data_IF_479253167738
#
_entry.id   IF_479253167738
#
_cell.length_a   1.000
_cell.length_b   1.000
_cell.length_c   1.000
_cell.angle_alpha   90.00
_cell.angle_beta   90.00
_cell.angle_gamma   90.00
#
_symmetry.space_group_name_H-M   'P 1'
#
loop_
_entity.id
_entity.type
_entity.pdbx_description
1 polymer ?
#
# COMPACT_ATOMS: atom_id res chain seq x y z
N UNK A 1 15.58 -7.08 -14.16
CA UNK A 1 14.14 -6.00 -13.67
C UNK A 1 14.57 -6.29 -12.04
N UNK A 2 14.11 -5.04 -11.49
CA UNK A 2 14.02 -5.11 -10.21
C UNK A 2 12.81 -5.61 -10.06
N UNK A 3 12.39 -6.41 -8.59
CA UNK A 3 11.36 -6.95 -8.54
C UNK A 3 10.65 -5.84 -7.55
N UNK A 4 9.41 -5.42 -8.31
CA UNK A 4 8.24 -4.84 -7.80
C UNK A 4 8.20 -5.21 -6.30
N UNK A 5 8.06 -6.52 -5.51
CA UNK A 5 7.97 -6.87 -4.38
C UNK A 5 9.25 -8.09 -4.38
N UNK A 6 10.19 -8.06 -3.26
CA UNK A 6 10.62 -9.27 -3.21
C UNK A 6 10.74 -9.10 -1.16
N UNK A 7 10.38 -10.32 -0.82
CA UNK A 7 10.53 -10.82 0.34
C UNK A 7 11.72 -10.81 1.25
N UNK A 8 13.01 -11.32 0.02
CA UNK A 8 14.38 -10.82 0.88
C UNK A 8 14.91 -10.10 1.23
N UNK A 9 14.68 -9.22 1.06
CA UNK A 9 15.28 -7.75 0.29
C UNK A 9 14.78 -6.70 1.65
N UNK A 10 15.47 -5.57 2.45
CA UNK A 10 15.25 -4.83 3.17
C UNK A 10 13.96 -4.34 2.68
N UNK A 11 13.37 -3.38 3.15
CA UNK A 11 13.00 -3.46 4.59
C UNK A 11 11.67 -4.55 4.50
N UNK A 12 11.90 -5.50 3.80
CA UNK A 12 10.52 -6.87 3.83
C UNK A 12 11.31 -7.81 4.27
N UNK A 13 12.57 -8.00 4.36
CA UNK A 13 13.03 -9.29 4.81
C UNK A 13 13.10 -9.22 6.51
N UNK A 14 13.28 -8.43 7.01
CA UNK A 14 13.51 -7.92 8.40
C UNK A 14 11.86 -7.67 9.07
N UNK A 15 10.49 -7.60 8.38
CA UNK A 15 9.56 -7.33 9.36
C UNK A 15 8.70 -8.08 8.23
N UNK A 16 9.20 -9.63 7.72
CA UNK A 16 7.80 -10.46 7.11
C UNK A 16 6.88 -11.16 8.17
N UNK A 17 7.58 -11.86 9.31
CA UNK A 17 6.94 -12.34 10.35
C UNK A 17 6.00 -11.13 10.89
N UNK A 18 6.59 -10.04 10.86
CA UNK A 18 5.24 -9.25 11.64
C UNK A 18 3.97 -9.00 10.09
N UNK A 19 4.48 -8.35 9.24
CA UNK A 19 3.58 -8.42 8.19
C UNK A 19 2.63 -9.55 8.35
N UNK A 20 2.62 -10.77 8.33
CA UNK A 20 2.23 -11.76 8.40
C UNK A 20 0.81 -11.83 9.10
N UNK A 21 1.17 -11.37 10.09
CA UNK A 21 -0.07 -11.75 11.94
C UNK A 21 -1.05 -10.84 11.32
N UNK A 22 -2.00 -11.63 12.01
CA UNK A 22 -3.21 -11.38 12.01
C UNK A 22 -3.57 -10.79 13.53
N UNK A 23 -4.14 -9.36 13.84
CA UNK A 23 -4.52 -9.05 15.39
C UNK A 23 -5.39 -9.65 16.13
N UNK A 24 -6.29 -10.20 15.35
CA UNK A 24 -7.99 -10.32 15.54
C UNK A 24 -7.70 -11.92 16.26
N UNK A 25 -7.10 -12.45 15.80
CA UNK A 25 -6.83 -14.19 15.55
C UNK A 25 -5.54 -14.42 16.34
N UNK A 26 -4.91 -13.39 16.84
CA UNK A 26 -3.14 -13.39 17.13
C UNK A 26 -2.72 -14.91 16.48
N UNK A 27 -3.37 -15.37 15.15
CA UNK A 27 -2.47 -16.19 13.89
C UNK A 27 -1.75 -15.44 13.12
N UNK A 28 -1.70 -15.79 11.74
CA UNK A 28 -0.89 -15.40 10.80
C UNK A 28 -2.16 -15.33 9.85
N UNK A 29 -2.28 -14.55 8.99
CA UNK A 29 -3.34 -14.24 7.90
C UNK A 29 -2.85 -15.63 7.14
N UNK A 30 -4.41 -16.12 6.68
CA UNK A 30 -4.12 -17.44 5.68
C UNK A 30 -4.44 -17.18 4.44
N UNK A 31 -3.89 -18.06 3.68
CA UNK A 31 -3.59 -17.68 1.74
C UNK A 31 -4.93 -17.56 1.75
N UNK A 32 -6.07 -18.09 1.83
CA UNK A 32 -7.47 -17.61 1.12
C UNK A 32 -7.85 -17.68 -0.12
N UNK A 33 -6.86 -18.44 -0.87
CA UNK A 33 -6.80 -18.82 -2.91
C UNK A 33 -6.12 -20.05 -3.05
N UNK A 34 -7.01 -21.18 -3.57
CA UNK A 34 -6.99 -22.45 -4.29
C UNK A 34 -5.30 -22.13 -5.36
N UNK A 35 -4.89 -20.92 -5.36
CA UNK A 35 -4.00 -21.26 -6.87
C UNK A 35 -2.59 -21.96 -6.11
N UNK A 36 -2.16 -21.91 -4.64
CA UNK A 36 -1.53 -22.75 -4.43
C UNK A 36 -1.38 -24.02 -3.64
N UNK A 37 -2.68 -24.58 -4.49
CA UNK A 37 -3.10 -25.85 -3.76
C UNK A 37 -2.25 -26.82 -5.30
N UNK A 38 -2.16 -27.01 -6.44
CA UNK A 38 -2.05 -27.31 -7.56
C UNK A 38 -0.59 -27.72 -7.87
N UNK A 39 0.10 -27.42 -7.00
CA UNK A 39 1.79 -27.73 -7.69
C UNK A 39 3.01 -27.86 -6.24
N UNK A 40 3.53 -28.62 -6.70
CA UNK A 40 4.55 -28.51 -5.46
C UNK A 40 3.73 -28.80 -4.26
N UNK A 41 3.97 -28.93 -3.15
CA UNK A 41 3.55 -29.38 -1.91
C UNK A 41 2.40 -28.69 -1.50
N UNK A 42 1.38 -29.38 -1.99
CA UNK A 42 -0.18 -28.45 -1.98
C UNK A 42 -0.34 -27.35 -0.96
N UNK A 43 -0.35 -26.08 -0.73
CA UNK A 43 -1.13 -25.73 -0.10
C UNK A 43 -2.27 -25.66 0.32
N UNK A 44 -3.14 -25.65 1.55
CA UNK A 44 -4.49 -25.35 1.59
C UNK A 44 -4.94 -23.97 2.02
N UNK A 45 -6.24 -23.96 1.30
CA UNK A 45 -6.55 -22.21 1.60
C UNK A 45 -6.84 -21.57 2.43
N UNK A 46 -6.52 -22.81 3.63
CA UNK A 46 -6.74 -22.13 5.44
C UNK A 46 -5.76 -22.36 6.06
N UNK A 47 -4.66 -22.33 5.37
CA UNK A 47 -3.02 -22.74 5.90
C UNK A 47 -2.96 -21.38 6.03
N UNK A 48 -2.06 -20.86 7.21
CA UNK A 48 -1.39 -19.97 7.59
C UNK A 48 -0.45 -19.68 6.90
N UNK A 49 0.00 -18.21 6.60
CA UNK A 49 1.24 -17.91 5.78
C UNK A 49 2.36 -17.96 6.69
N UNK A 50 3.27 -18.47 6.39
CA UNK A 50 4.62 -18.56 7.58
C UNK A 50 5.99 -18.26 6.68
N UNK A 51 6.83 -17.89 7.19
CA UNK A 51 8.09 -17.49 6.69
C UNK A 51 8.76 -19.03 6.26
N UNK A 52 8.46 -19.96 6.50
CA UNK A 52 9.37 -20.70 5.99
C UNK A 52 8.46 -21.60 4.33
N UNK A 53 7.39 -21.16 4.94
CA UNK A 53 6.20 -21.29 3.43
C UNK A 53 6.77 -20.52 2.59
N UNK A 54 6.92 -19.28 2.97
CA UNK A 54 7.28 -18.08 1.60
C UNK A 54 8.93 -18.20 1.43
N UNK A 55 9.43 -18.82 2.30
CA UNK A 55 10.84 -18.55 1.49
C UNK A 55 11.11 -19.95 1.32
N UNK A 56 10.55 -21.45 1.48
CA UNK A 56 10.87 -22.48 1.20
C UNK A 56 10.29 -22.96 -0.31
N UNK A 57 9.61 -21.90 -0.59
CA UNK A 57 8.54 -22.33 -2.64
C UNK A 57 10.10 -21.25 -3.54
N UNK A 58 10.45 -21.98 -4.30
CA UNK A 58 11.37 -21.59 -5.31
C UNK A 58 10.47 -21.58 -6.37
N UNK A 59 9.21 -22.46 -6.58
CA UNK A 59 8.58 -21.97 -7.66
C UNK A 59 6.88 -21.09 -7.29
N UNK A 60 7.04 -20.50 -5.96
CA UNK A 60 6.04 -19.38 -5.83
C UNK A 60 6.44 -18.39 -5.79
N UNK A 61 6.46 -17.56 -6.46
CA UNK A 61 7.01 -16.31 -5.79
C UNK A 61 5.68 -15.23 -5.28
N UNK A 62 5.28 -15.16 -4.76
CA UNK A 62 4.70 -14.02 -4.23
C UNK A 62 4.95 -12.55 -4.79
N UNK A 63 4.04 -12.07 -5.94
CA UNK A 63 4.33 -11.14 -6.60
C UNK A 63 2.77 -10.22 -7.07
N UNK A 64 3.62 -9.30 -7.37
CA UNK A 64 2.25 -8.42 -7.71
C UNK A 64 1.79 -9.09 -8.90
N UNK A 65 0.32 -8.57 -8.76
CA UNK A 65 -0.33 -9.80 -9.96
C UNK A 65 -0.17 -9.19 -11.55
N UNK A 66 0.61 -8.28 -11.59
CA UNK A 66 0.87 -7.60 -13.56
C UNK A 66 2.20 -8.86 -13.72
N UNK A 67 2.59 -9.07 -12.92
CA UNK A 67 3.87 -9.66 -13.03
C UNK A 67 3.71 -11.34 -13.28
N UNK A 68 2.07 -11.52 -12.44
CA UNK A 68 1.93 -13.15 -12.85
C UNK A 68 1.15 -13.32 -14.17
N UNK A 69 2.02 -14.41 -14.64
CA UNK A 69 1.28 -14.91 -16.17
C UNK A 69 -0.18 -14.95 -16.89
N UNK A 70 -0.33 -14.72 -17.95
CA UNK A 70 -1.66 -14.55 -18.05
C UNK A 70 -3.00 -15.36 -18.04
N UNK A 71 -2.18 -16.89 -17.50
CA UNK A 71 -2.96 -17.49 -17.56
C UNK A 71 -3.62 -17.51 -15.96
N UNK A 72 -2.85 -17.40 -14.83
CA UNK A 72 -2.89 -17.26 -13.51
C UNK A 72 -4.08 -15.91 -13.78
N UNK A 73 -3.17 -15.03 -14.54
CA UNK A 73 -4.19 -13.62 -13.95
C UNK A 73 -5.73 -13.84 -14.81
N UNK A 74 -5.90 -14.45 -15.94
CA UNK A 74 -7.34 -14.81 -16.61
C UNK A 74 -8.07 -15.41 -15.65
N UNK A 75 -7.69 -16.70 -14.88
CA UNK A 75 -8.43 -17.94 -13.86
C UNK A 75 -8.80 -16.78 -12.84
N UNK A 76 -8.41 -16.11 -12.64
CA UNK A 76 -8.49 -15.12 -11.23
C UNK A 76 -9.49 -14.53 -11.50
N UNK A 77 -9.23 -13.55 -12.45
CA UNK A 77 -9.93 -12.76 -12.51
C UNK A 77 -11.75 -12.94 -12.82
N UNK A 78 -11.87 -14.31 -13.40
CA UNK A 78 -13.01 -14.98 -13.93
C UNK A 78 -13.68 -15.83 -12.66
N UNK A 79 -12.52 -16.47 -11.51
CA UNK A 79 -12.79 -17.50 -10.42
C UNK A 79 -13.56 -16.27 -9.22
N UNK A 80 -12.56 -14.97 -9.35
CA UNK A 80 -12.26 -14.64 -7.85
C UNK A 80 -12.50 -12.86 -8.13
N UNK A 81 -13.41 -12.72 -8.88
CA UNK A 81 -13.58 -11.39 -9.84
C UNK A 81 -12.67 -10.14 -9.35
N UNK A 82 -11.39 -10.49 -9.23
CA UNK A 82 -9.97 -9.51 -8.84
C UNK A 82 -10.12 -8.92 -10.64
N UNK A 83 -10.32 -7.13 -9.90
CA UNK A 83 -10.13 -6.44 -10.87
C UNK A 83 -8.89 -5.97 -11.06
N UNK A 84 -8.10 -5.57 -12.03
CA UNK A 84 -7.14 -4.45 -11.83
C UNK A 84 -7.36 -3.08 -11.91
N UNK A 85 -7.14 -1.95 -11.37
CA UNK A 85 -7.78 -0.73 -11.42
C UNK A 85 -6.06 0.30 -11.77
N UNK A 86 -6.28 1.03 -13.03
CA UNK A 86 -5.34 1.37 -13.50
C UNK A 86 -4.87 2.88 -12.48
N UNK A 87 -3.80 3.39 -12.41
CA UNK A 87 -3.64 4.23 -11.50
C UNK A 87 -3.97 5.86 -11.82
N UNK A 88 -4.69 5.44 -13.44
CA UNK A 88 -5.59 7.09 -13.88
C UNK A 88 -7.13 7.14 -13.27
N UNK A 89 -7.49 5.98 -12.93
CA UNK A 89 -8.94 5.74 -12.01
C UNK A 89 -8.72 5.06 -10.78
N UNK A 90 -7.66 5.51 -10.32
CA UNK A 90 -7.31 5.58 -9.01
C UNK A 90 -7.70 6.79 -8.40
N UNK A 91 -6.97 7.71 -9.61
CA UNK A 91 -6.12 8.80 -9.25
C UNK A 91 -7.64 10.07 -9.52
N UNK A 92 -8.42 9.89 -10.78
CA UNK A 92 -9.72 10.08 -10.61
C UNK A 92 -10.71 10.52 -9.15
N UNK A 93 -10.75 8.88 -8.69
CA UNK A 93 -11.47 8.59 -7.12
C UNK A 93 -11.07 9.05 -6.38
N UNK A 94 -9.77 8.92 -6.01
CA UNK A 94 -9.03 9.72 -5.05
C UNK A 94 -9.06 11.65 -4.99
N UNK A 95 -8.88 11.85 -6.44
CA UNK A 95 -9.86 13.48 -6.91
C UNK A 95 -11.14 13.93 -6.39
N UNK A 96 -11.69 12.94 -6.94
CA UNK A 96 -12.85 13.29 -5.71
C UNK A 96 -13.04 13.03 -4.64
N UNK A 97 -12.64 12.15 -4.33
CA UNK A 97 -12.34 12.34 -2.42
C UNK A 97 -12.23 13.29 -1.61
N UNK A 98 -10.85 14.23 -2.27
CA UNK A 98 -10.49 15.20 -2.33
C UNK A 98 -11.10 16.30 -2.26
N UNK A 99 -11.69 16.48 -3.31
CA UNK A 99 -12.52 17.74 -3.89
C UNK A 99 -13.65 17.77 -2.87
N UNK A 100 -14.10 16.49 -2.68
CA UNK A 100 -15.12 16.93 -1.53
C UNK A 100 -14.53 17.19 -0.07
N UNK A 101 -13.86 16.94 0.06
CA UNK A 101 -12.85 17.34 1.31
C UNK A 101 -12.31 18.55 1.84
N UNK A 102 -12.22 19.48 0.68
CA UNK A 102 -10.98 20.35 0.04
C UNK A 102 -12.12 21.44 -0.30
N UNK A 103 -13.58 21.37 -0.89
CA UNK A 103 -14.35 22.15 -1.82
C UNK A 103 -13.91 22.17 -2.97
N UNK A 104 -12.72 21.96 -3.17
CA UNK A 104 -12.26 22.86 -4.87
C UNK A 104 -11.53 21.20 -5.26
N UNK A 105 -11.36 21.90 -6.54
CA UNK A 105 -10.72 20.69 -7.72
C UNK A 105 -9.36 20.60 -7.48
N UNK A 106 -8.70 19.66 -8.17
CA UNK A 106 -7.15 19.84 -8.74
C UNK A 106 -6.33 20.05 -8.00
N UNK A 107 -6.56 19.40 -6.63
CA UNK A 107 -5.79 20.25 -5.00
C UNK A 107 -4.41 19.46 -5.27
N UNK A 108 -4.11 17.83 -5.92
CA UNK A 108 -3.03 17.35 -6.00
C UNK A 108 -2.39 16.97 -7.32
N UNK A 109 -3.57 17.10 -8.04
CA UNK A 109 -2.62 16.85 -9.73
C UNK A 109 -4.23 17.06 -10.78
N UNK A 110 -3.95 17.46 -11.68
CA UNK A 110 -5.17 17.53 -12.42
C UNK A 110 -5.40 16.53 -13.33
N UNK A 111 -6.75 16.07 -13.64
CA UNK A 111 -6.76 14.25 -14.72
C UNK A 111 -6.62 14.85 -16.26
N UNK A 112 -5.88 13.86 -16.50
CA UNK A 112 -5.65 13.66 -18.22
C UNK A 112 -6.65 12.47 -18.56
N UNK A 113 -6.41 11.71 -19.98
CA UNK A 113 -7.33 10.81 -19.91
C UNK A 113 -7.05 9.74 -19.70
N UNK A 114 -5.57 9.20 -19.55
CA UNK A 114 -4.99 8.07 -19.03
C UNK A 114 -3.79 8.53 -18.14
N UNK A 115 -3.52 9.25 -17.95
CA UNK A 115 -2.60 9.95 -16.40
C UNK A 115 -2.91 11.42 -16.05
N UNK A 116 -2.02 12.39 -15.36
CA UNK A 116 -2.59 13.37 -14.79
C UNK A 116 -1.50 14.52 -14.53
N UNK A 117 -1.61 15.61 -14.54
CA UNK A 117 -0.40 16.31 -14.76
C UNK A 117 -0.28 16.73 -13.14
N UNK A 118 1.00 16.48 -12.51
CA UNK A 118 1.12 16.85 -10.93
C UNK A 118 0.95 18.18 -10.38
N UNK A 119 0.60 18.85 -9.39
CA UNK A 119 0.21 20.22 -8.97
C UNK A 119 1.49 20.54 -7.88
N UNK A 120 2.18 21.06 -8.33
CA UNK A 120 3.48 21.39 -7.51
C UNK A 120 3.62 22.50 -6.42
N UNK A 121 2.33 23.15 -6.34
CA UNK A 121 2.15 24.22 -5.52
C UNK A 121 2.04 23.51 -3.95
N UNK A 122 2.26 24.19 -3.61
CA UNK A 122 1.89 24.03 -1.68
C UNK A 122 0.93 23.57 -1.74
N UNK A 123 0.35 22.55 -1.28
CA UNK A 123 -1.34 22.39 -0.29
C UNK A 123 -2.07 23.51 0.35
N UNK A 124 -2.51 24.64 -0.13
CA UNK A 124 -3.34 25.56 0.60
C UNK A 124 -4.60 25.20 1.51
N UNK A 125 -4.83 25.41 2.87
CA UNK A 125 -5.43 24.80 3.66
C UNK A 125 -6.00 26.27 4.18
N UNK A 126 -8.02 26.27 4.46
CA UNK A 126 -8.05 27.66 5.15
C UNK A 126 -7.76 28.08 6.57
N UNK A 127 -7.37 27.22 7.44
CA UNK A 127 -6.94 27.15 8.62
C UNK A 127 -5.80 26.80 9.37
N UNK A 128 -4.63 27.15 9.70
CA UNK A 128 -3.46 27.02 10.58
C UNK A 128 -3.06 25.28 10.41
N UNK A 129 -4.38 24.58 11.28
CA UNK A 129 -4.03 23.21 11.68
C UNK A 129 -5.18 22.18 10.45
N UNK A 130 -5.73 22.95 9.27
CA UNK A 130 -6.35 22.43 7.95
C UNK A 130 -5.78 20.68 7.47
N UNK A 131 -4.36 21.41 7.49
CA UNK A 131 -3.34 20.07 7.32
C UNK A 131 -3.42 18.71 8.18
N UNK A 132 -3.48 19.29 9.57
CA UNK A 132 -3.63 18.15 10.47
C UNK A 132 -4.94 17.33 10.45
N UNK A 133 -5.97 18.24 10.06
CA UNK A 133 -7.44 17.85 9.63
C UNK A 133 -7.56 16.52 8.93
N UNK A 134 -6.81 17.40 7.88
CA UNK A 134 -6.56 16.37 6.22
C UNK A 134 -5.82 15.09 7.02
N UNK A 135 -4.35 15.11 7.34
CA UNK A 135 -4.03 14.19 7.71
C UNK A 135 -4.54 13.13 8.55
N UNK A 136 -5.77 13.53 9.15
CA UNK A 136 -6.01 12.57 10.22
C UNK A 136 -7.77 11.85 10.02
N UNK A 137 -7.68 12.45 8.76
CA UNK A 137 -9.30 11.89 7.85
C UNK A 137 -8.97 10.92 8.01
N UNK A 138 -9.89 10.05 8.42
CA UNK A 138 -9.78 8.74 7.82
C UNK A 138 -10.24 7.94 6.42
N UNK A 139 -9.82 7.15 5.78
CA UNK A 139 -9.69 6.56 4.73
C UNK A 139 -9.95 5.49 4.55
N UNK A 140 -10.95 4.38 4.28
CA UNK A 140 -10.95 3.00 4.23
C UNK A 140 -11.25 2.37 2.52
N UNK A 141 -10.40 1.39 2.26
CA UNK A 141 -9.94 1.05 0.57
C UNK A 141 -10.46 -0.69 1.32
N UNK A 142 -12.12 -0.61 0.53
CA UNK A 142 -12.81 -1.89 1.13
C UNK A 142 -12.28 -3.14 -0.03
N UNK A 143 -12.08 -4.20 0.41
CA UNK A 143 -11.61 -5.54 -0.63
C UNK A 143 -10.09 -4.69 -1.47
N UNK A 144 -9.55 -4.56 -0.63
CA UNK A 144 -8.06 -3.28 -1.16
C UNK A 144 -7.29 -3.70 -2.17
N UNK A 145 -7.22 -5.48 -2.42
CA UNK A 145 -6.09 -6.05 -3.26
C UNK A 145 -4.96 -5.70 -2.54
N UNK A 146 -3.72 -5.37 -3.60
CA UNK A 146 -2.54 -4.50 -3.33
C UNK A 146 -2.83 -3.13 -2.85
N UNK A 147 -3.90 -2.40 -2.16
CA UNK A 147 -4.19 -1.84 -1.77
C UNK A 147 -3.76 -0.33 -3.10
N UNK A 148 -3.87 -0.01 -4.13
CA UNK A 148 -3.55 1.35 -5.38
C UNK A 148 -4.34 2.35 -4.90
N UNK A 149 -5.21 2.50 -3.93
CA UNK A 149 -5.82 3.55 -3.72
C UNK A 149 -5.30 4.23 -2.72
N UNK A 150 -4.50 3.57 -1.73
CA UNK A 150 -4.18 3.88 -0.55
C UNK A 150 -2.79 4.46 -0.95
N UNK A 151 -1.96 3.46 -1.51
CA UNK A 151 -0.55 4.18 -2.05
C UNK A 151 -0.49 3.56 -3.37
N UNK A 152 0.26 4.09 -4.32
CA UNK A 152 0.83 4.06 -5.26
C UNK A 152 1.89 3.83 -5.95
N UNK A 153 2.69 2.91 -5.03
CA UNK A 153 4.30 2.98 -6.07
C UNK A 153 4.12 2.43 -7.12
N UNK A 154 3.69 1.87 -8.20
CA UNK A 154 3.41 1.25 -9.37
C UNK A 154 1.61 1.28 -9.80
N UNK A 155 1.63 1.59 -11.17
CA UNK A 155 0.35 1.28 -11.72
C UNK A 155 -0.02 -0.34 -12.00
N UNK A 156 -0.82 -0.21 -10.79
CA UNK A 156 -1.36 -1.75 -10.86
C UNK A 156 -1.79 -3.03 -12.12
N UNK A 157 -1.80 -2.03 -13.51
CA UNK A 157 -2.15 -2.80 -14.66
C UNK A 157 -0.92 -2.58 -15.56
N UNK A 158 -0.06 -1.96 -15.71
CA UNK A 158 1.03 -2.30 -16.33
C UNK A 158 2.57 -2.62 -15.58
N UNK A 159 2.23 -2.18 -14.19
CA UNK A 159 3.57 -2.12 -13.17
C UNK A 159 4.87 -1.63 -13.15
N UNK A 160 4.16 -0.34 -13.75
CA UNK A 160 5.57 1.13 -14.33
C UNK A 160 5.57 1.95 -13.08
N UNK A 161 6.86 1.67 -12.47
CA UNK A 161 7.48 2.48 -10.95
C UNK A 161 6.99 3.89 -11.42
N UNK A 162 6.14 4.42 -10.11
CA UNK A 162 6.33 5.75 -10.01
C UNK A 162 6.62 6.62 -9.23
N UNK A 163 7.26 7.45 -9.49
CA UNK A 163 8.15 8.40 -8.55
C UNK A 163 7.56 9.06 -7.54
N UNK A 164 7.93 9.13 -6.29
CA UNK A 164 6.90 9.56 -5.26
C UNK A 164 6.11 11.05 -5.60
N UNK A 165 6.43 11.99 -6.63
CA UNK A 165 5.82 13.08 -6.59
C UNK A 165 5.00 12.96 -7.37
N UNK A 166 4.64 11.50 -8.51
CA UNK A 166 3.81 11.14 -9.09
C UNK A 166 2.59 10.52 -8.54
N UNK A 167 2.65 9.78 -7.22
CA UNK A 167 2.01 9.16 -6.38
C UNK A 167 0.71 9.77 -6.28
N UNK A 168 -0.23 8.96 -6.29
CA UNK A 168 -1.24 9.43 -6.29
C UNK A 168 -2.56 8.89 -4.98
N UNK A 169 -1.81 7.96 -4.17
CA UNK A 169 -2.53 7.13 -3.22
C UNK A 169 -3.14 8.01 -2.12
N UNK A 170 -3.92 7.82 -1.14
CA UNK A 170 -4.01 8.41 -0.14
C UNK A 170 -3.39 8.64 0.86
N UNK A 171 -2.12 7.70 1.18
CA UNK A 171 -1.20 8.14 1.84
C UNK A 171 -0.32 8.59 1.18
N UNK A 172 0.05 8.60 -0.18
CA UNK A 172 0.91 9.54 -0.80
C UNK A 172 0.42 10.66 -0.87
N UNK A 173 -1.01 11.31 -0.95
CA UNK A 173 -0.97 12.57 -0.81
C UNK A 173 -0.87 13.15 0.64
N UNK A 174 -1.36 12.26 1.87
CA UNK A 174 -1.40 12.73 3.07
C UNK A 174 0.06 12.63 3.40
N UNK A 175 1.07 12.28 2.73
CA UNK A 175 2.64 12.70 3.32
C UNK A 175 3.02 13.05 2.45
N UNK A 176 2.47 13.63 1.84
CA UNK A 176 2.87 15.30 0.51
C UNK A 176 2.58 16.16 1.61
N UNK A 177 1.06 16.43 2.40
CA UNK A 177 0.70 17.57 2.89
C UNK A 177 2.15 17.45 4.39
N UNK A 178 2.00 16.09 4.96
CA UNK A 178 3.11 16.32 6.08
C UNK A 178 4.70 16.70 5.54
N UNK A 179 4.92 16.73 4.30
CA UNK A 179 6.42 17.05 3.87
C UNK A 179 6.39 18.74 3.60
N UNK A 180 4.94 19.52 3.19
CA UNK A 180 5.36 20.82 3.27
C UNK A 180 4.70 21.31 4.20
N UNK A 181 4.71 20.33 5.35
CA UNK A 181 4.08 21.73 6.40
C UNK A 181 4.94 21.10 7.70
N UNK A 182 5.90 20.38 7.80
CA UNK A 182 7.32 20.02 9.00
C UNK A 182 8.23 20.64 8.31
N UNK A 183 9.08 21.05 9.70
CA UNK A 183 10.61 21.01 9.40
C UNK A 183 11.55 20.14 9.91
N UNK A 184 11.36 19.83 10.89
CA UNK A 184 12.39 18.81 11.64
C UNK A 184 11.92 17.40 11.20
N UNK A 185 12.64 16.68 11.82
CA UNK A 185 12.71 15.12 11.35
C UNK A 185 11.16 13.98 12.68
N UNK A 186 11.22 14.70 13.71
CA UNK A 186 10.72 14.64 14.70
C UNK A 186 9.28 14.38 14.61
N UNK A 187 8.60 15.58 14.34
CA UNK A 187 7.50 16.29 14.18
C UNK A 187 6.72 15.57 12.60
N UNK A 188 8.12 15.60 12.11
CA UNK A 188 7.45 14.67 10.61
C UNK A 188 7.35 13.27 10.70
N UNK A 189 8.04 12.75 11.51
CA UNK A 189 7.89 11.32 11.99
C UNK A 189 6.29 11.23 12.58
N UNK A 190 6.42 11.81 13.53
CA UNK A 190 4.49 12.00 14.30
C UNK A 190 3.92 11.98 13.24
N UNK A 191 4.20 13.12 12.41
CA UNK A 191 2.56 13.31 11.52
C UNK A 191 2.48 12.10 10.42
N UNK A 192 3.30 11.54 9.98
CA UNK A 192 3.90 10.51 9.09
C UNK A 192 3.22 9.21 10.07
N UNK A 193 3.69 8.87 11.35
CA UNK A 193 2.57 7.88 11.91
C UNK A 193 1.06 8.24 11.85
N UNK A 194 0.74 9.70 12.26
CA UNK A 194 -0.85 9.72 11.97
C UNK A 194 -1.45 9.97 10.85
N UNK A 195 -0.67 10.27 9.73
CA UNK A 195 -1.57 9.87 8.77
C UNK A 195 -1.03 8.08 8.18
N UNK A 196 -0.38 7.11 8.51
CA UNK A 196 -0.43 5.92 8.84
C UNK A 196 -1.64 5.21 9.83
N UNK A 197 -2.13 5.91 10.87
CA UNK A 197 -3.21 5.25 11.85
C UNK A 197 -4.45 5.93 10.88
N UNK A 198 -4.82 6.48 9.92
CA UNK A 198 -5.87 7.29 9.50
C UNK A 198 -6.17 6.60 8.22
N UNK A 199 -5.30 5.21 7.55
CA UNK A 199 -5.48 4.84 6.32
C UNK A 199 -5.91 3.24 6.94
N UNK A 200 -7.17 2.98 6.09
CA UNK A 200 -7.31 1.78 6.30
C UNK A 200 -7.75 0.70 5.13
N UNK A 201 -7.87 -0.69 5.12
CA UNK A 201 -7.99 -2.02 4.46
C UNK A 201 -8.32 -3.07 4.74
N UNK A 202 -9.29 -3.68 3.96
CA UNK A 202 -9.68 -5.43 4.09
C UNK A 202 -9.60 -5.37 3.22
N UNK A 203 -8.79 -7.06 3.03
CA UNK A 203 -8.73 -7.86 2.12
C UNK A 203 -8.96 -9.20 2.11
N UNK A 204 -9.57 -10.38 1.59
CA UNK A 204 -9.63 -11.73 1.62
C UNK A 204 -8.52 -12.27 1.81
N UNK A 205 -7.79 -12.13 0.09
CA UNK A 205 -7.16 -12.88 -0.50
C UNK A 205 -5.60 -12.79 0.43
N UNK A 206 -4.57 -13.91 0.85
CA UNK A 206 -3.64 -13.64 2.10
C UNK A 206 -2.20 -13.09 1.12
N UNK A 207 -2.30 -13.31 -0.24
CA UNK A 207 -0.92 -13.16 -0.70
C UNK A 207 -1.56 -11.74 -1.41
N UNK A 208 -2.86 -11.12 -1.15
CA UNK A 208 -2.72 -9.36 -1.88
C UNK A 208 -2.78 -8.37 -0.78
N UNK A 209 -2.95 -9.20 0.06
CA UNK A 209 -2.93 -8.31 1.82
C UNK A 209 -1.68 -8.16 2.01
N UNK A 210 -0.73 -9.43 1.73
CA UNK A 210 0.66 -9.15 1.85
C UNK A 210 1.11 -8.13 1.46
N UNK A 211 0.74 -8.38 0.05
CA UNK A 211 1.42 -7.21 -0.92
C UNK A 211 0.98 -5.28 -0.74
N UNK A 212 -0.29 -5.91 -0.56
CA UNK A 212 -0.95 -4.21 0.08
C UNK A 212 0.23 -3.71 1.64
N UNK A 213 0.35 -4.98 2.20
CA UNK A 213 1.06 -4.01 3.76
C UNK A 213 2.61 -4.24 3.45
N UNK A 214 2.78 -4.86 2.28
CA UNK A 214 4.62 -4.19 1.90
C UNK A 214 4.63 -2.98 1.27
N UNK A 215 3.47 -2.75 0.08
CA UNK A 215 3.63 -1.54 -0.52
C UNK A 215 3.61 -0.43 0.58
N UNK A 216 2.95 -0.37 1.37
CA UNK A 216 2.69 0.50 2.21
C UNK A 216 3.86 0.52 3.43
N UNK A 217 4.79 -0.22 3.91
CA UNK A 217 5.85 -0.23 4.53
C UNK A 217 7.02 -0.08 3.36
N UNK A 218 7.20 0.15 2.39
CA UNK A 218 7.99 0.16 1.12
C UNK A 218 7.84 1.85 0.82
N UNK A 219 6.48 2.29 0.84
CA UNK A 219 6.29 3.55 0.83
C UNK A 219 6.96 4.40 1.81
N UNK A 220 6.68 4.06 3.02
CA UNK A 220 7.34 4.56 4.09
C UNK A 220 9.18 5.04 4.21
N UNK A 221 9.73 3.60 4.14
CA UNK A 221 11.31 3.75 3.60
C UNK A 221 11.43 4.96 2.43
N UNK A 222 10.58 4.69 1.24
CA UNK A 222 10.81 5.53 0.08
C UNK A 222 10.72 7.04 0.44
N UNK A 223 9.97 7.58 1.60
CA UNK A 223 9.29 8.39 2.01
C UNK A 223 10.52 9.53 3.10
N UNK A 224 11.14 8.23 3.58
CA UNK A 224 12.55 8.71 4.78
C UNK A 224 13.50 8.58 4.02
N UNK A 225 14.09 8.21 2.43
CA UNK A 225 15.40 8.70 2.28
C UNK A 225 14.73 9.56 1.19
N UNK A 226 13.75 9.96 0.54
CA UNK A 226 13.33 10.94 -0.27
C UNK A 226 13.66 12.40 0.62
N UNK A 227 13.14 12.17 1.39
CA UNK A 227 13.29 13.35 2.37
C UNK A 227 14.22 13.60 3.58
N UNK A 228 14.48 12.67 4.26
CA UNK A 228 16.16 12.64 5.21
C UNK A 228 17.32 11.88 4.61
N UNK A 229 17.08 11.51 3.23
CA UNK A 229 18.64 10.75 2.91
C UNK A 229 18.89 9.58 3.66
N UNK A 230 18.19 9.32 4.48
CA UNK A 230 18.74 7.80 5.08
C UNK A 230 17.63 6.88 5.09
N UNK A 231 17.69 5.49 6.03
CA UNK A 231 16.76 4.48 6.28
C UNK A 231 16.03 4.80 7.37
N UNK A 232 15.15 3.84 7.48
CA UNK A 232 14.15 3.92 8.76
C UNK A 232 15.16 3.25 9.70
N UNK A 233 15.28 3.51 11.17
CA UNK A 233 15.55 2.56 12.33
C UNK A 233 14.60 1.31 12.41
N UNK A 234 14.90 0.68 13.48
CA UNK A 234 14.28 -0.38 13.65
C UNK A 234 12.97 -0.43 14.24
N UNK A 235 13.18 0.78 15.47
CA UNK A 235 12.33 1.05 16.22
C UNK A 235 11.30 1.98 15.72
N UNK A 236 11.58 2.86 14.93
CA UNK A 236 10.22 3.23 13.22
C UNK A 236 9.65 2.41 12.60
N UNK A 237 10.56 1.49 12.08
CA UNK A 237 9.57 0.49 11.02
C UNK A 237 8.79 -0.41 12.15
N UNK A 238 9.06 -0.70 13.31
CA UNK A 238 8.08 -1.65 14.45
C UNK A 238 6.74 -0.55 14.71
N UNK A 239 7.03 0.60 14.73
CA UNK A 239 5.85 1.56 14.71
C UNK A 239 4.99 1.81 13.21
N UNK A 240 5.69 1.37 11.88
CA UNK A 240 5.08 1.19 11.37
C UNK A 240 3.92 0.57 10.76
N UNK A 241 5.18 -0.87 10.77
CA UNK A 241 4.75 -2.31 10.59
C UNK A 241 2.89 -2.43 11.76
N UNK A 242 3.30 -1.96 13.12
CA UNK A 242 2.31 -2.35 13.80
C UNK A 242 0.84 -1.83 13.37
N UNK A 243 0.93 -0.77 12.96
CA UNK A 243 -0.02 0.14 12.37
C UNK A 243 -0.55 -0.66 11.10
N UNK A 244 0.43 -0.57 10.15
CA UNK A 244 -0.08 -1.43 8.93
C UNK A 244 -0.69 -2.58 9.26
N UNK A 245 -0.72 -3.46 9.81
CA UNK A 245 -0.94 -4.93 10.33
C UNK A 245 -2.24 -4.84 11.32
N UNK A 246 -2.51 -3.77 12.25
CA UNK A 246 -3.62 -2.91 12.66
C UNK A 246 -4.88 -2.70 11.69
N UNK A 247 -4.63 -2.07 10.63
CA UNK A 247 -5.02 -1.02 9.91
C UNK A 247 -5.20 -1.40 8.56
N UNK A 248 -4.78 -2.37 8.15
CA UNK A 248 -4.71 -3.58 6.74
C UNK A 248 -4.66 -5.34 7.43
N UNK A 249 -6.14 -5.99 7.33
CA UNK A 249 -6.54 -6.90 8.14
C UNK A 249 -7.47 -7.59 6.94
N UNK A 250 -7.10 -9.11 7.17
CA UNK A 250 -7.71 -10.16 6.74
C UNK A 250 -9.29 -10.53 6.64
N UNK A 251 -10.15 -10.09 5.73
CA UNK A 251 -11.83 -10.41 5.74
C UNK A 251 -11.56 -11.45 6.19
N UNK A 252 -12.89 -12.38 7.10
CA UNK A 252 -13.27 -13.18 7.83
C UNK A 252 -14.62 -13.92 6.74
#
# INVERSE_FOLDING_TARGET
MDKLINLNTYPVSENLKALLKDKTTKKNIIFATSVYSSKGTPIKETEQMTEEILKGFTQYEIQPRVLKNKEQQQERTKAKAEVFTPSWICNKMNNHCDEEWFGRKNVFNTEQEQGWLVNTEKVGFDTEDGWKKYVDSKRLEITCGEAPYIVSRYDAATGELLEIRQRIGILDRKLRVVNENTVNETEWFKWVLRAYQSVYGYEFQGDSLLIARINLLITFVDYMQDRWGRVPTDAELRKIVNVIVWNLWQMD
#
